data_IF_827624210352
#
_entry.id   IF_827624210352
#
_cell.length_a   1.000
_cell.length_b   1.000
_cell.length_c   1.000
_cell.angle_alpha   90.00
_cell.angle_beta   90.00
_cell.angle_gamma   90.00
#
_symmetry.space_group_name_H-M   'P 1'
#
loop_
_entity.id
_entity.type
_entity.pdbx_description
1 polymer ?
#
# COMPACT_ATOMS: atom_id res chain seq x y z
N UNK A 1 60.49 -10.69 39.64
CA UNK A 1 61.79 -10.45 40.63
C UNK A 1 61.78 -8.89 40.10
N UNK A 2 62.65 -8.33 41.28
CA UNK A 2 61.97 -7.61 42.82
C UNK A 2 61.39 -5.72 41.97
N UNK A 3 61.02 -5.09 43.29
CA UNK A 3 61.31 -4.80 45.09
C UNK A 3 60.92 -3.45 44.67
N UNK A 4 59.85 -3.38 45.86
CA UNK A 4 60.05 -2.20 46.70
C UNK A 4 60.04 -0.72 46.40
N UNK A 5 59.52 -0.12 47.67
CA UNK A 5 59.18 0.47 48.74
C UNK A 5 58.40 1.75 48.73
N UNK A 6 57.70 2.20 50.35
CA UNK A 6 57.58 3.02 50.40
C UNK A 6 57.72 4.25 50.39
N UNK A 7 57.31 5.10 51.37
CA UNK A 7 57.06 6.06 52.44
C UNK A 7 56.18 6.88 52.74
N UNK A 8 55.06 6.86 53.67
CA UNK A 8 54.76 7.23 55.33
C UNK A 8 55.05 8.91 54.59
N UNK A 9 54.07 10.01 55.06
CA UNK A 9 54.20 11.40 55.51
C UNK A 9 53.08 12.46 56.07
N UNK A 10 52.39 11.81 56.94
CA UNK A 10 52.25 12.96 57.74
C UNK A 10 51.08 13.97 57.82
N UNK A 11 50.01 13.80 58.91
CA UNK A 11 48.70 14.89 59.05
C UNK A 11 49.36 16.62 59.63
N UNK A 12 48.95 17.28 59.01
CA UNK A 12 48.61 18.28 59.67
C UNK A 12 47.24 19.04 59.72
N UNK A 13 46.59 19.14 60.72
CA UNK A 13 45.51 20.11 61.07
C UNK A 13 45.78 21.41 60.73
N UNK A 14 44.57 21.89 60.21
CA UNK A 14 44.42 23.42 60.49
C UNK A 14 42.90 23.43 60.61
N UNK A 15 42.65 24.19 61.14
CA UNK A 15 41.07 24.98 62.07
C UNK A 15 40.66 26.00 61.10
N UNK A 16 39.83 26.35 60.19
CA UNK A 16 39.03 27.46 59.74
C UNK A 16 37.95 27.91 60.13
N UNK A 17 37.10 28.99 59.87
CA UNK A 17 36.17 28.87 60.77
C UNK A 17 34.44 28.73 60.14
N UNK A 18 33.73 28.95 60.60
CA UNK A 18 32.20 28.59 60.02
C UNK A 18 31.71 30.23 59.83
N UNK A 19 31.56 30.88 58.63
CA UNK A 19 31.02 31.76 58.62
C UNK A 19 30.95 32.27 57.01
N UNK A 20 30.40 31.67 56.29
CA UNK A 20 30.20 31.88 54.98
C UNK A 20 29.04 31.33 54.23
N UNK A 21 28.63 30.40 54.19
CA UNK A 21 27.98 29.18 53.90
C UNK A 21 26.40 29.43 53.71
N UNK A 22 25.55 30.67 54.04
CA UNK A 22 23.84 31.30 54.27
C UNK A 22 23.83 31.85 53.53
N UNK A 23 24.66 32.31 52.15
CA UNK A 23 24.04 33.19 50.78
C UNK A 23 24.19 32.10 49.81
N UNK A 24 24.40 31.77 49.44
CA UNK A 24 24.40 30.27 48.40
C UNK A 24 23.37 29.43 48.16
N UNK A 25 22.47 29.07 48.97
CA UNK A 25 21.78 28.17 49.28
C UNK A 25 20.25 28.61 48.97
N UNK A 26 19.97 30.05 48.75
CA UNK A 26 18.90 30.65 48.31
C UNK A 26 18.68 30.95 46.57
N UNK A 27 19.96 31.22 46.19
CA UNK A 27 19.92 31.42 44.83
C UNK A 27 19.50 30.42 43.65
N UNK A 28 20.03 28.83 44.09
CA UNK A 28 19.75 27.85 43.77
C UNK A 28 18.53 27.03 43.79
N UNK A 29 17.17 27.46 44.40
CA UNK A 29 15.79 27.44 44.64
C UNK A 29 15.14 27.99 43.69
N UNK A 30 15.26 29.40 42.96
CA UNK A 30 14.71 30.22 42.31
C UNK A 30 14.65 29.75 41.08
N UNK A 31 16.09 28.94 40.49
CA UNK A 31 16.54 28.66 39.03
C UNK A 31 15.30 27.65 38.44
N UNK A 32 14.96 26.47 39.40
CA UNK A 32 14.50 25.60 39.00
C UNK A 32 12.71 25.48 38.43
N UNK A 33 12.18 26.31 38.77
CA UNK A 33 10.58 26.32 38.65
C UNK A 33 10.61 27.39 37.35
N UNK A 34 10.89 27.27 36.67
CA UNK A 34 10.77 28.00 35.21
C UNK A 34 10.93 26.62 34.18
N UNK A 35 11.27 25.57 34.15
CA UNK A 35 11.04 24.74 32.78
C UNK A 35 10.11 23.69 33.07
N UNK A 36 8.91 23.88 33.87
CA UNK A 36 7.81 22.89 33.65
C UNK A 36 6.77 23.30 32.81
N UNK A 37 7.27 23.95 31.31
CA UNK A 37 5.84 24.20 30.55
C UNK A 37 5.15 22.85 30.35
N UNK A 38 4.20 22.70 30.48
CA UNK A 38 3.36 21.55 30.88
C UNK A 38 3.22 21.64 29.10
N UNK A 39 4.59 19.89 28.51
CA UNK A 39 4.05 19.46 27.24
C UNK A 39 2.28 19.41 26.98
N UNK A 40 1.58 19.48 26.73
CA UNK A 40 -0.07 19.80 26.32
C UNK A 40 0.36 18.11 25.02
N UNK A 41 0.50 17.29 26.05
CA UNK A 41 0.61 15.99 25.24
C UNK A 41 -1.31 16.20 25.21
N UNK A 42 -1.67 16.29 23.92
CA UNK A 42 -2.78 16.03 23.76
C UNK A 42 -3.30 14.54 23.80
N UNK A 43 -3.44 14.41 25.42
CA UNK A 43 -3.94 12.97 25.46
C UNK A 43 -5.49 13.04 24.44
N UNK A 44 -5.17 12.76 23.36
CA UNK A 44 -6.33 11.78 22.41
C UNK A 44 -6.92 10.94 23.48
N UNK A 45 -8.27 11.37 24.24
CA UNK A 45 -8.67 10.60 25.14
C UNK A 45 -10.14 9.63 24.46
N UNK A 46 -9.38 8.88 23.41
CA UNK A 46 -10.08 7.85 22.55
C UNK A 46 -9.02 7.05 22.47
N UNK A 47 -9.87 5.33 22.49
CA UNK A 47 -9.55 4.34 22.59
C UNK A 47 -8.77 4.38 21.04
N UNK A 48 -7.56 3.88 20.97
CA UNK A 48 -7.06 3.25 19.36
C UNK A 48 -7.88 3.04 18.88
N UNK A 49 -8.21 3.62 17.26
CA UNK A 49 -8.93 2.77 15.90
C UNK A 49 -7.92 1.79 15.58
N UNK A 50 -7.85 0.27 15.12
CA UNK A 50 -7.62 -0.47 14.83
C UNK A 50 -7.55 0.44 13.08
N UNK A 51 -6.48 0.02 12.31
CA UNK A 51 -6.31 -0.37 10.92
C UNK A 51 -5.39 -1.98 10.55
N UNK A 52 -6.94 -2.67 10.29
CA UNK A 52 -6.01 -3.88 9.75
C UNK A 52 -5.67 -3.71 7.99
N UNK A 53 -4.39 -4.14 7.63
CA UNK A 53 -3.84 -3.95 6.42
C UNK A 53 -3.70 -5.78 6.47
N UNK A 54 -4.37 -6.14 5.47
CA UNK A 54 -4.53 -7.73 4.90
C UNK A 54 -3.26 -7.82 4.34
N UNK A 55 -1.63 -7.17 4.52
CA UNK A 55 -0.72 -7.55 3.57
C UNK A 55 0.48 -7.33 4.51
N UNK A 56 1.66 -7.70 3.63
CA UNK A 56 2.65 -7.71 4.72
C UNK A 56 3.38 -6.22 5.45
N UNK A 57 3.72 -5.96 6.12
CA UNK A 57 4.78 -4.61 5.96
C UNK A 57 5.58 -4.32 4.80
N UNK A 58 5.40 -3.13 5.20
CA UNK A 58 6.19 -2.49 3.46
C UNK A 58 5.67 -3.05 2.15
N UNK A 59 4.98 -3.74 2.04
CA UNK A 59 3.74 -3.84 0.82
C UNK A 59 2.96 -1.87 0.83
N UNK A 60 2.48 -2.21 -0.35
CA UNK A 60 1.85 -0.52 -1.28
C UNK A 60 0.44 -0.44 -0.51
N UNK A 61 0.13 -1.04 -0.02
CA UNK A 61 -1.09 -1.08 0.62
C UNK A 61 -1.00 -0.44 2.44
N UNK A 62 0.34 -0.95 2.89
CA UNK A 62 0.91 -0.97 4.50
C UNK A 62 1.44 0.35 4.27
N UNK A 63 2.35 0.76 3.28
CA UNK A 63 2.83 2.28 2.87
C UNK A 63 1.83 3.59 2.68
N UNK A 64 0.62 3.23 1.95
CA UNK A 64 -0.45 4.54 2.07
C UNK A 64 -1.44 4.04 3.26
N UNK A 65 -0.95 3.14 3.95
CA UNK A 65 -2.54 3.29 5.38
C UNK A 65 -1.28 4.24 6.08
N UNK A 66 -0.02 3.90 6.08
CA UNK A 66 0.92 4.60 7.20
C UNK A 66 0.74 6.58 6.46
N UNK A 67 1.10 6.72 5.52
CA UNK A 67 0.64 7.67 4.83
C UNK A 67 -0.33 8.47 5.10
N UNK A 68 -1.35 7.22 5.66
CA UNK A 68 -2.67 8.13 5.63
C UNK A 68 -2.94 8.04 7.23
N UNK A 69 -2.29 7.77 7.94
CA UNK A 69 -2.55 7.23 9.63
C UNK A 69 -2.28 8.57 10.67
N UNK A 70 -1.72 9.46 10.38
CA UNK A 70 -1.68 10.36 11.20
C UNK A 70 -2.25 11.61 11.46
N UNK A 71 -3.07 11.86 9.66
CA UNK A 71 -4.11 12.36 8.99
C UNK A 71 -5.16 12.04 9.55
N UNK A 72 -5.59 10.94 8.95
CA UNK A 72 -6.65 10.24 9.62
C UNK A 72 -7.14 10.36 11.20
N UNK A 73 -5.71 9.72 11.86
CA UNK A 73 -5.75 10.04 13.34
C UNK A 73 -6.49 11.35 13.93
N UNK A 74 -6.14 12.28 13.58
CA UNK A 74 -6.79 13.98 14.03
C UNK A 74 -8.02 14.03 13.28
N UNK A 75 -8.63 13.84 11.94
CA UNK A 75 -9.62 13.63 11.46
C UNK A 75 -10.49 13.11 12.17
N UNK A 76 -10.59 11.53 12.78
CA UNK A 76 -11.29 10.66 13.21
C UNK A 76 -11.39 10.69 15.32
N UNK A 77 -10.07 11.37 15.17
CA UNK A 77 -9.91 11.71 16.85
C UNK A 77 -9.89 10.84 17.59
N UNK A 78 -8.57 9.84 16.88
CA UNK A 78 -8.54 8.46 17.56
C UNK A 78 -6.99 7.94 17.28
N UNK A 79 -6.06 7.69 17.83
CA UNK A 79 -5.38 7.20 17.23
C UNK A 79 -5.02 6.11 16.59
N UNK A 80 -4.46 5.88 15.73
CA UNK A 80 -4.62 5.04 14.30
C UNK A 80 -3.62 4.11 14.62
N UNK A 81 -3.75 2.47 14.64
CA UNK A 81 -2.74 1.59 14.64
C UNK A 81 -3.17 0.46 14.03
N UNK A 82 -1.90 0.71 13.54
CA UNK A 82 -1.85 -0.09 12.19
C UNK A 82 -1.32 -1.74 12.24
N UNK A 83 -2.13 -2.65 11.91
CA UNK A 83 -2.27 -3.92 11.97
C UNK A 83 -1.88 -4.70 10.72
N UNK A 84 -0.88 -5.12 10.28
CA UNK A 84 -0.44 -5.73 8.85
C UNK A 84 -0.76 -7.74 9.62
N UNK A 85 -1.99 -7.90 8.90
CA UNK A 85 -2.18 -9.76 9.13
C UNK A 85 -1.97 -9.95 7.45
N UNK A 86 -1.30 -10.79 6.93
CA UNK A 86 -0.59 -10.93 5.58
C UNK A 86 -0.93 -12.66 5.88
N UNK A 87 -0.64 -12.99 4.31
CA UNK A 87 -1.37 -14.70 4.30
C UNK A 87 -2.60 -14.73 3.21
N UNK A 88 -2.19 -15.64 2.77
CA UNK A 88 -3.90 -16.48 1.58
C UNK A 88 -4.37 -15.33 1.08
N UNK A 89 -3.37 -14.52 0.43
CA UNK A 89 -4.39 -13.53 -0.23
C UNK A 89 -5.22 -12.05 0.32
N UNK A 90 -4.52 -12.04 1.92
CA UNK A 90 -5.22 -11.43 2.69
C UNK A 90 -6.60 -11.96 3.84
N UNK A 91 -6.66 -12.96 3.41
CA UNK A 91 -7.96 -13.98 4.26
C UNK A 91 -8.04 -13.61 5.04
N UNK A 92 -7.19 -14.36 6.21
CA UNK A 92 -6.86 -14.15 7.64
C UNK A 92 -6.81 -12.48 8.04
N UNK A 93 -6.29 -11.74 7.58
CA UNK A 93 -6.93 -10.53 7.86
C UNK A 93 -7.85 -9.18 7.94
N UNK A 94 -8.88 -10.06 6.24
CA UNK A 94 -9.92 -9.33 6.07
C UNK A 94 -10.96 -10.16 7.18
N UNK A 95 -11.07 -11.59 7.63
CA UNK A 95 -11.50 -12.40 8.60
C UNK A 95 -11.72 -11.75 10.21
N UNK A 96 -10.46 -10.89 10.29
CA UNK A 96 -10.84 -10.07 11.82
C UNK A 96 -11.52 -9.06 11.53
N UNK A 97 -11.68 -8.11 10.25
CA UNK A 97 -12.13 -7.20 10.44
C UNK A 97 -13.93 -7.92 9.88
N UNK A 98 -14.04 -8.68 9.47
CA UNK A 98 -15.55 -9.33 9.81
C UNK A 98 -15.85 -9.31 10.88
N UNK A 99 -15.20 -10.49 11.78
CA UNK A 99 -15.57 -10.29 13.29
C UNK A 99 -15.60 -9.07 13.73
N UNK A 100 -15.15 -8.35 13.49
CA UNK A 100 -14.71 -6.99 14.37
C UNK A 100 -15.98 -6.05 15.19
N UNK A 101 -15.91 -5.67 16.59
CA UNK A 101 -17.05 -5.33 16.53
C UNK A 101 -17.62 -4.20 15.87
N UNK A 102 -18.99 -3.88 15.75
CA UNK A 102 -19.65 -2.72 15.06
C UNK A 102 -19.55 -1.51 15.10
N UNK A 103 -18.44 -1.21 15.99
CA UNK A 103 -18.55 0.02 16.74
C UNK A 103 -18.26 1.42 16.18
N UNK A 104 -17.06 1.32 15.14
CA UNK A 104 -16.42 1.78 13.80
C UNK A 104 -14.71 1.87 14.25
N UNK A 105 -14.16 1.15 15.63
CA UNK A 105 -13.00 1.28 16.19
C UNK A 105 -11.83 -0.02 15.16
N UNK A 106 -12.67 -0.65 14.53
CA UNK A 106 -11.92 -1.44 14.04
C UNK A 106 -12.17 -1.20 12.37
N UNK A 107 -11.05 -1.10 11.52
CA UNK A 107 -11.21 -0.52 9.82
C UNK A 107 -10.61 -2.03 9.38
N UNK A 108 -10.04 -2.33 8.25
CA UNK A 108 -9.65 -2.46 6.96
C UNK A 108 -9.41 -1.53 5.98
N UNK A 109 -7.69 -1.80 5.42
CA UNK A 109 -7.67 -1.22 4.06
C UNK A 109 -7.15 -2.59 3.64
N UNK A 110 -8.36 -2.75 3.17
CA UNK A 110 -8.15 -3.90 1.89
C UNK A 110 -7.76 -3.68 0.42
N UNK A 111 -7.39 -4.14 -0.44
CA UNK A 111 -7.34 -4.40 -1.96
C UNK A 111 -7.85 -4.96 -2.69
N UNK A 112 -7.65 -4.93 -4.01
CA UNK A 112 -8.40 -5.63 -4.95
C UNK A 112 -8.41 -7.02 -4.81
N UNK A 113 -7.77 -8.29 -4.25
CA UNK A 113 -7.66 -9.22 -4.06
C UNK A 113 -8.90 -9.33 -3.12
N UNK A 114 -9.48 -8.94 -2.21
CA UNK A 114 -10.95 -9.03 -1.29
C UNK A 114 -11.35 -9.61 -2.55
N UNK A 115 -11.58 -8.84 -3.57
CA UNK A 115 -12.68 -9.30 -4.68
C UNK A 115 -12.26 -10.46 -5.60
N UNK A 116 -11.23 -10.46 -5.83
CA UNK A 116 -10.32 -11.57 -6.41
C UNK A 116 -10.46 -13.14 -5.92
N UNK A 117 -10.00 -12.87 -4.81
CA UNK A 117 -10.27 -14.25 -3.88
C UNK A 117 -10.91 -15.55 -3.85
N UNK A 118 -12.46 -14.81 -3.98
CA UNK A 118 -13.61 -15.53 -4.26
C UNK A 118 -13.67 -16.34 -5.73
N UNK A 119 -12.78 -15.91 -6.48
CA UNK A 119 -12.70 -16.66 -8.05
C UNK A 119 -11.60 -17.34 -7.80
N UNK A 120 -10.53 -16.90 -7.05
CA UNK A 120 -9.53 -17.86 -6.84
C UNK A 120 -9.29 -19.33 -6.24
N UNK A 121 -9.66 -18.53 -4.84
CA UNK A 121 -9.83 -20.00 -4.04
C UNK A 121 -11.01 -20.65 -4.06
N UNK A 122 -10.88 -22.16 -3.50
CA UNK A 122 -12.12 -22.77 -3.36
C UNK A 122 -12.87 -22.52 -2.39
N UNK A 123 -12.62 -22.08 -1.40
CA UNK A 123 -13.61 -21.48 -0.17
C UNK A 123 -13.43 -20.79 0.47
N UNK A 124 -14.30 -19.79 0.45
CA UNK A 124 -13.97 -18.94 1.22
C UNK A 124 -14.76 -18.46 2.78
N UNK A 125 -13.34 -17.66 3.74
CA UNK A 125 -14.49 -18.13 5.32
C UNK A 125 -15.31 -16.99 5.36
N UNK A 126 -15.82 -16.42 4.76
CA UNK A 126 -16.63 -14.56 4.41
C UNK A 126 -17.48 -14.36 3.10
N UNK A 127 -18.16 -13.81 2.90
CA UNK A 127 -18.89 -13.27 1.89
C UNK A 127 -17.94 -12.10 1.70
N UNK A 128 -17.38 -11.65 0.47
CA UNK A 128 -16.59 -10.62 0.39
C UNK A 128 -17.07 -9.54 -0.38
N UNK A 129 -18.90 -9.31 0.05
CA UNK A 129 -19.45 -8.16 -0.28
C UNK A 129 -20.88 -8.10 1.29
N UNK A 130 -20.86 -9.40 1.20
CA UNK A 130 -21.94 -9.07 2.44
C UNK A 130 -21.64 -9.06 3.71
N UNK A 131 -20.33 -9.60 4.30
CA UNK A 131 -19.84 -9.47 5.47
C UNK A 131 -19.09 -7.88 5.60
N UNK A 132 -18.57 -7.44 4.94
CA UNK A 132 -18.55 -5.86 4.77
C UNK A 132 -19.18 -4.50 4.98
N UNK A 133 -18.81 -3.59 5.42
CA UNK A 133 -19.66 -2.35 5.46
C UNK A 133 -18.16 -1.53 4.23
N UNK A 134 -18.50 -1.42 2.90
CA UNK A 134 -17.51 -0.28 2.21
C UNK A 134 -17.58 1.07 2.87
N UNK A 135 -16.70 1.55 2.87
CA UNK A 135 -16.51 2.84 3.29
C UNK A 135 -16.14 4.07 2.29
N UNK A 136 -14.80 3.52 1.76
CA UNK A 136 -14.31 4.64 0.53
C UNK A 136 -13.50 3.69 -0.28
N UNK A 137 -13.64 3.76 -1.11
CA UNK A 137 -12.69 3.41 -2.27
C UNK A 137 -11.50 4.62 -2.05
N UNK A 138 -10.65 4.73 -1.65
CA UNK A 138 -9.30 5.58 -1.69
C UNK A 138 -8.38 5.87 -2.53
N UNK A 139 -8.50 4.86 -3.46
CA UNK A 139 -7.98 5.25 -4.98
C UNK A 139 -7.48 4.16 -6.01
N UNK A 140 -7.37 4.16 -7.16
CA UNK A 140 -6.62 3.03 -7.78
C UNK A 140 -5.12 3.51 -8.27
N UNK A 141 -4.40 2.24 -8.13
CA UNK A 141 -2.81 2.01 -8.03
C UNK A 141 -2.22 1.95 -9.99
N UNK A 142 -2.37 2.80 -10.68
CA UNK A 142 -2.60 2.36 -12.12
C UNK A 142 -1.11 0.96 -12.29
N UNK A 143 -1.20 0.43 -13.56
CA UNK A 143 -0.16 -0.14 -13.60
C UNK A 143 0.51 0.32 -15.07
N UNK A 144 1.93 -0.65 -15.29
CA UNK A 144 2.00 -0.13 -16.96
C UNK A 144 2.48 -1.42 -17.39
N UNK A 145 2.15 -1.75 -18.64
CA UNK A 145 2.74 -2.48 -18.92
C UNK A 145 4.42 -1.88 -19.46
N UNK A 146 5.11 -3.19 -19.35
CA UNK A 146 6.72 -2.83 -19.69
C UNK A 146 6.96 -4.01 -20.49
N UNK A 147 8.28 -3.59 -21.04
CA UNK A 147 9.35 -4.60 -21.93
C UNK A 147 10.65 -4.27 -21.48
N UNK A 148 11.67 -5.51 -21.66
CA UNK A 148 12.50 -5.39 -21.50
C UNK A 148 13.38 -4.78 -23.52
N UNK A 149 14.11 -4.27 -23.32
CA UNK A 149 14.52 -3.51 -24.29
C UNK A 149 14.93 -4.37 -25.33
N UNK A 150 15.29 -5.51 -25.03
CA UNK A 150 15.59 -6.15 -25.98
C UNK A 150 14.17 -6.83 -26.98
N UNK A 151 13.39 -6.79 -26.35
CA UNK A 151 12.04 -6.59 -27.22
C UNK A 151 11.90 -6.19 -28.76
N UNK A 152 11.76 -6.07 -29.60
CA UNK A 152 11.49 -5.52 -30.71
C UNK A 152 10.23 -4.89 -31.03
N UNK A 153 9.45 -3.86 -29.66
CA UNK A 153 8.02 -2.99 -29.75
C UNK A 153 8.64 -2.22 -28.90
N UNK A 154 7.81 -1.24 -29.69
CA UNK A 154 7.94 -0.12 -28.87
C UNK A 154 6.17 0.94 -28.97
N UNK A 155 5.35 0.40 -29.22
CA UNK A 155 4.10 0.56 -29.03
C UNK A 155 3.31 -1.06 -28.82
N UNK A 156 1.88 -0.53 -28.29
CA UNK A 156 0.93 -1.83 -28.05
C UNK A 156 1.10 -2.43 -29.95
N UNK A 157 0.68 -1.64 -30.61
CA UNK A 157 0.78 -2.56 -31.80
C UNK A 157 1.61 -3.56 -32.24
N UNK A 158 3.11 -2.86 -32.07
CA UNK A 158 4.01 -3.82 -32.51
C UNK A 158 3.98 -4.95 -31.50
N UNK A 159 4.08 -4.90 -30.10
CA UNK A 159 4.05 -5.29 -29.42
C UNK A 159 3.08 -6.72 -30.03
N UNK A 160 1.68 -6.51 -29.80
CA UNK A 160 0.59 -7.53 -30.59
C UNK A 160 1.00 -8.11 -31.55
N UNK A 161 1.44 -7.39 -32.63
CA UNK A 161 1.62 -7.94 -34.14
C UNK A 161 3.17 -8.99 -33.80
N UNK A 162 4.28 -8.62 -33.09
CA UNK A 162 5.29 -9.71 -32.18
C UNK A 162 4.81 -10.79 -31.77
N UNK A 163 4.07 -10.71 -30.77
CA UNK A 163 3.11 -11.84 -30.04
C UNK A 163 2.47 -12.51 -30.81
N UNK A 164 1.77 -12.00 -31.62
CA UNK A 164 1.17 -13.14 -32.57
C UNK A 164 2.13 -13.98 -33.58
N UNK A 165 2.85 -13.24 -34.03
CA UNK A 165 4.27 -14.19 -35.15
C UNK A 165 4.73 -15.17 -34.28
N UNK A 166 5.19 -15.09 -33.07
CA UNK A 166 5.62 -16.00 -32.01
C UNK A 166 5.11 -16.00 -31.00
N UNK A 167 4.18 -16.96 -31.07
CA UNK A 167 3.31 -17.68 -30.09
C UNK A 167 4.31 -18.30 -29.27
N UNK A 168 3.50 -18.17 -27.83
CA UNK A 168 4.69 -18.27 -26.81
C UNK A 168 6.44 -18.79 -26.36
N UNK A 169 6.52 -17.58 -27.44
CA UNK A 169 8.33 -17.54 -27.04
C UNK A 169 8.51 -16.18 -26.67
N UNK A 170 7.66 -15.71 -26.42
CA UNK A 170 7.57 -14.78 -24.97
C UNK A 170 6.81 -15.00 -23.59
N UNK A 171 7.92 -14.22 -22.51
CA UNK A 171 7.41 -14.36 -21.55
C UNK A 171 6.84 -13.48 -20.54
N UNK A 172 5.79 -13.34 -19.91
CA UNK A 172 5.85 -12.88 -18.80
C UNK A 172 5.58 -12.76 -17.71
N UNK A 173 6.31 -12.16 -16.50
CA UNK A 173 6.34 -12.23 -14.76
C UNK A 173 5.24 -11.75 -14.29
N UNK A 174 5.10 -12.07 -13.34
CA UNK A 174 4.28 -11.85 -12.22
C UNK A 174 4.21 -11.93 -10.30
N UNK A 175 3.75 -11.35 -10.11
CA UNK A 175 4.21 -11.55 -8.29
C UNK A 175 3.24 -12.68 -7.94
N UNK A 176 3.10 -13.81 -8.94
CA UNK A 176 2.59 -15.20 -8.85
C UNK A 176 1.14 -15.05 -8.95
N UNK A 177 0.82 -16.40 -9.20
CA UNK A 177 -0.67 -16.72 -9.61
C UNK A 177 -2.22 -16.06 -8.68
N UNK A 178 -3.19 -15.44 -9.65
CA UNK A 178 -4.31 -14.78 -9.13
C UNK A 178 -3.33 -14.02 -8.48
N UNK A 179 -2.40 -12.80 -8.31
CA UNK A 179 -2.12 -11.51 -8.34
C UNK A 179 -2.70 -10.43 -9.46
N UNK A 180 -2.76 -9.13 -9.02
CA UNK A 180 -3.16 -8.29 -9.45
C UNK A 180 -2.24 -8.50 -10.96
N UNK A 181 -0.96 -8.37 -10.99
CA UNK A 181 -0.07 -8.14 -12.09
C UNK A 181 -0.08 -9.19 -12.62
N UNK A 182 -0.71 -10.70 -12.30
CA UNK A 182 -1.03 -11.74 -13.37
C UNK A 182 -2.14 -11.54 -13.71
N UNK A 183 -3.36 -11.11 -13.63
CA UNK A 183 -5.04 -10.74 -13.98
C UNK A 183 -4.96 -9.70 -15.12
N UNK A 184 -3.83 -9.00 -14.60
CA UNK A 184 -3.41 -7.50 -15.66
C UNK A 184 -3.18 -8.22 -17.14
N UNK A 185 -1.68 -9.05 -16.73
CA UNK A 185 -1.12 -9.79 -17.96
C UNK A 185 -2.36 -10.63 -18.67
N UNK A 186 -3.15 -11.09 -18.14
CA UNK A 186 -4.21 -12.35 -18.65
C UNK A 186 -5.62 -11.31 -19.48
N UNK A 187 -5.96 -10.64 -18.51
CA UNK A 187 -6.60 -9.80 -19.49
C UNK A 187 -6.08 -8.87 -21.08
N UNK A 188 -4.70 -8.36 -20.60
CA UNK A 188 -4.49 -8.26 -22.27
C UNK A 188 -4.09 -9.25 -22.72
N UNK A 189 -3.93 -10.11 -22.49
CA UNK A 189 -3.45 -11.21 -23.62
C UNK A 189 -5.05 -11.80 -23.90
N UNK A 190 -6.09 -11.59 -23.48
CA UNK A 190 -7.42 -12.24 -23.50
C UNK A 190 -8.11 -10.83 -24.85
N UNK A 191 -7.56 -9.75 -24.41
CA UNK A 191 -8.43 -8.45 -25.29
C UNK A 191 -7.19 -8.36 -26.53
N UNK A 192 -6.28 -8.74 -26.35
CA UNK A 192 -5.54 -8.93 -27.38
C UNK A 192 -5.68 -9.65 -28.52
N UNK A 193 -6.08 -10.84 -28.26
CA UNK A 193 -6.26 -12.25 -28.40
C UNK A 193 -4.39 -12.82 -28.93
N UNK A 194 -4.20 -12.52 -27.67
CA UNK A 194 -2.74 -13.23 -28.19
C UNK A 194 -2.38 -14.37 -27.30
N UNK A 195 -1.28 -15.63 -27.45
CA UNK A 195 -0.58 -16.56 -26.17
C UNK A 195 0.55 -15.74 -25.64
N UNK A 196 1.26 -15.71 -24.65
CA UNK A 196 2.18 -15.41 -23.62
C UNK A 196 1.90 -16.47 -22.40
N UNK A 197 3.12 -17.10 -22.41
CA UNK A 197 3.55 -18.05 -21.61
C UNK A 197 3.67 -17.13 -20.45
N UNK A 198 2.95 -17.53 -18.94
CA UNK A 198 3.47 -16.96 -17.64
C UNK A 198 4.45 -17.83 -17.13
N UNK A 199 4.92 -17.11 -16.20
CA UNK A 199 6.06 -17.16 -15.24
C UNK A 199 5.91 -16.47 -13.90
N UNK A 200 5.23 -17.16 -12.71
CA UNK A 200 5.18 -16.66 -11.78
C UNK A 200 6.20 -16.82 -10.50
N UNK A 201 6.45 -15.42 -10.03
CA UNK A 201 7.13 -15.37 -8.81
C UNK A 201 7.09 -14.87 -7.61
N UNK A 202 7.88 -15.16 -6.40
CA UNK A 202 7.08 -14.94 -5.22
C UNK A 202 7.08 -13.52 -4.82
N UNK A 203 6.75 -13.07 -5.25
CA UNK A 203 6.93 -11.18 -5.30
C UNK A 203 7.11 -10.40 -6.70
N UNK A 204 6.85 -9.26 -6.51
CA UNK A 204 7.03 -8.36 -7.29
C UNK A 204 8.62 -7.78 -7.33
N UNK A 205 9.43 -7.97 -6.40
CA UNK A 205 10.77 -7.91 -6.46
C UNK A 205 11.49 -8.76 -7.46
N UNK A 206 11.40 -9.91 -7.10
CA UNK A 206 12.44 -10.93 -8.29
C UNK A 206 11.86 -10.59 -9.42
N UNK A 207 10.55 -10.92 -9.58
CA UNK A 207 10.12 -10.87 -11.00
C UNK A 207 10.71 -9.07 -11.84
N UNK A 208 10.92 -8.07 -11.16
CA UNK A 208 11.57 -6.94 -11.81
C UNK A 208 12.89 -7.35 -12.02
N UNK A 209 13.77 -8.04 -11.21
CA UNK A 209 14.71 -8.39 -11.33
C UNK A 209 15.24 -9.12 -12.97
N UNK A 210 14.42 -10.03 -12.95
CA UNK A 210 14.66 -10.81 -13.76
C UNK A 210 14.05 -10.25 -15.65
N UNK A 211 12.93 -9.65 -15.23
CA UNK A 211 12.47 -8.55 -16.39
C UNK A 211 13.88 -7.61 -16.55
N UNK A 212 14.05 -7.09 -15.59
CA UNK A 212 15.53 -6.45 -16.21
C UNK A 212 16.55 -7.09 -16.64
N UNK A 213 17.27 -8.73 -16.05
CA UNK A 213 17.49 -9.35 -16.86
C UNK A 213 17.51 -10.03 -18.24
N UNK A 214 16.28 -9.82 -18.27
CA UNK A 214 15.64 -10.36 -19.52
C UNK A 214 15.24 -11.98 -19.83
N UNK A 215 15.39 -12.70 -18.78
CA UNK A 215 14.75 -13.70 -18.39
C UNK A 215 12.91 -14.20 -18.77
N UNK A 216 12.57 -12.98 -18.55
CA UNK A 216 11.21 -12.63 -18.99
C UNK A 216 10.74 -11.53 -19.38
N UNK A 217 10.32 -10.80 -20.39
CA UNK A 217 10.40 -10.50 -21.60
C UNK A 217 9.50 -9.07 -21.51
N UNK A 218 8.71 -9.21 -20.73
CA UNK A 218 7.36 -8.32 -20.45
C UNK A 218 6.25 -8.43 -19.35
N UNK A 219 5.72 -7.51 -18.79
CA UNK A 219 4.72 -7.88 -17.54
C UNK A 219 3.90 -6.03 -17.37
N UNK A 220 3.33 -6.57 -16.74
CA UNK A 220 3.00 -5.52 -15.41
C UNK A 220 3.26 -5.01 -14.18
N UNK A 221 3.52 -3.60 -13.89
CA UNK A 221 4.62 -3.54 -12.60
C UNK A 221 3.45 -1.86 -12.56
N UNK A 222 3.40 -1.75 -11.20
CA UNK A 222 2.88 -0.34 -10.76
C UNK A 222 4.36 0.96 -11.27
N UNK A 223 3.52 2.16 -11.31
CA UNK A 223 4.44 2.88 -12.39
C UNK A 223 5.62 3.09 -11.10
N UNK A 224 5.71 3.84 -9.69
CA UNK A 224 6.43 3.59 -8.96
C UNK A 224 7.57 2.80 -8.94
N UNK A 225 7.57 1.64 -9.05
CA UNK A 225 8.30 0.44 -9.02
C UNK A 225 9.07 0.67 -10.31
N UNK A 226 9.16 1.07 -11.34
CA UNK A 226 9.31 1.06 -12.31
C UNK A 226 10.15 2.72 -12.92
N UNK A 227 9.75 3.43 -12.40
CA UNK A 227 10.11 4.67 -13.24
C UNK A 227 11.60 5.18 -12.86
N UNK A 228 12.48 4.51 -12.25
CA UNK A 228 13.49 4.88 -12.27
C UNK A 228 14.60 3.50 -13.00
N UNK A 229 13.70 3.36 -13.78
CA UNK A 229 13.75 1.64 -14.63
C UNK A 229 13.91 2.61 -15.90
N UNK A 230 12.51 3.29 -16.19
CA UNK A 230 12.27 3.77 -17.41
C UNK A 230 12.93 4.56 -17.65
N UNK A 231 13.21 5.27 -16.82
CA UNK A 231 14.01 7.03 -16.51
C UNK A 231 15.72 6.62 -16.96
N UNK A 232 16.12 5.27 -16.38
CA UNK A 232 17.37 4.86 -16.90
C UNK A 232 17.60 4.34 -18.40
N UNK A 233 16.14 3.91 -19.15
CA UNK A 233 16.24 3.61 -20.63
C UNK A 233 16.53 1.33 -19.79
N UNK A 234 16.25 1.04 -18.91
CA UNK A 234 16.71 -0.51 -19.01
C UNK A 234 15.18 -1.27 -18.69
N UNK A 235 14.18 -0.39 -19.11
CA UNK A 235 13.15 -0.65 -19.26
C UNK A 235 11.94 0.11 -20.21
N UNK A 236 11.33 -0.52 -21.41
CA UNK A 236 10.40 0.38 -22.37
C UNK A 236 8.96 0.41 -21.52
N UNK A 237 8.29 1.50 -21.60
CA UNK A 237 6.70 1.73 -21.09
C UNK A 237 6.21 1.39 -22.65
N UNK A 238 5.18 1.00 -22.47
CA UNK A 238 4.39 -0.09 -23.60
C UNK A 238 3.03 1.02 -23.29
N UNK A 239 2.37 0.56 -22.52
CA UNK A 239 1.11 2.03 -22.12
C UNK A 239 0.82 1.14 -20.85
N UNK A 240 -0.40 2.19 -20.33
CA UNK A 240 -0.71 2.22 -18.84
C UNK A 240 -2.36 1.54 -18.60
N UNK A 241 -2.56 0.47 -18.23
CA UNK A 241 -3.30 -0.09 -17.37
C UNK A 241 -4.86 0.88 -17.27
N UNK A 242 -4.84 2.16 -16.94
CA UNK A 242 -6.27 2.89 -16.84
C UNK A 242 -6.52 3.48 -18.26
N UNK A 243 -7.99 3.60 -18.30
CA UNK A 243 -8.88 4.04 -19.63
C UNK A 243 -7.87 5.26 -19.75
N UNK A 244 -7.71 5.73 -19.24
CA UNK A 244 -6.88 7.28 -19.99
C UNK A 244 -5.07 7.23 -19.58
N UNK A 245 -4.25 8.45 -20.06
CA UNK A 245 -3.16 8.43 -19.79
C UNK A 245 -3.35 9.00 -17.79
N UNK A 246 -2.06 8.88 -17.31
CA UNK A 246 -1.86 9.34 -16.09
C UNK A 246 -1.25 10.25 -16.02
N UNK A 247 -0.75 11.29 -15.25
CA UNK A 247 0.29 12.39 -14.91
C UNK A 247 1.63 11.91 -14.43
N UNK A 248 1.75 10.73 -14.05
CA UNK A 248 2.99 10.29 -13.93
C UNK A 248 3.92 9.87 -15.02
N UNK A 249 3.31 9.50 -16.03
CA UNK A 249 3.79 9.07 -17.20
C UNK A 249 2.76 9.58 -18.94
N UNK A 250 3.10 10.89 -18.86
CA UNK A 250 2.22 11.35 -19.46
C UNK A 250 2.16 11.09 -21.26
N UNK A 251 3.20 10.96 -21.39
CA UNK A 251 3.70 10.52 -22.99
C UNK A 251 3.43 9.07 -22.97
N UNK A 252 2.95 8.35 -22.17
CA UNK A 252 2.88 6.63 -22.30
C UNK A 252 1.13 6.81 -22.39
N UNK A 253 0.85 5.86 -23.54
CA UNK A 253 -0.83 6.27 -24.06
C UNK A 253 -1.08 4.89 -23.04
N UNK A 254 -2.54 4.76 -23.17
CA UNK A 254 -3.64 3.60 -22.49
C UNK A 254 -3.39 2.46 -23.58
N UNK A 255 -4.07 1.31 -22.86
CA UNK A 255 -3.76 0.09 -23.50
C UNK A 255 -5.48 0.42 -24.26
N UNK A 256 -6.17 1.16 -23.72
CA UNK A 256 -7.83 1.35 -24.43
C UNK A 256 -7.44 2.59 -25.68
N UNK A 257 -6.39 3.60 -25.57
CA UNK A 257 -6.28 4.60 -26.55
C UNK A 257 -5.51 3.37 -27.59
N UNK A 258 -4.68 2.42 -27.57
CA UNK A 258 -3.80 1.80 -28.23
C UNK A 258 -4.41 0.60 -28.50
N UNK A 259 -5.98 0.64 -28.84
CA UNK A 259 -6.58 -0.35 -29.60
C UNK A 259 -7.63 -1.23 -28.78
N UNK A 260 -7.08 -0.85 -27.80
CA UNK A 260 -7.77 -2.02 -26.56
C UNK A 260 -9.11 -1.43 -26.04
N UNK A 261 -9.83 -0.54 -26.42
CA UNK A 261 -10.97 0.29 -26.48
C UNK A 261 -11.77 -0.79 -24.61
N UNK A 262 -11.62 -1.98 -24.70
CA UNK A 262 -12.10 -2.42 -23.41
C UNK A 262 -11.16 -2.41 -22.31
N UNK A 263 -9.85 -2.42 -22.51
CA UNK A 263 -8.91 -2.73 -21.46
C UNK A 263 -9.02 -1.87 -20.51
N UNK A 264 -9.47 -2.09 -19.08
CA UNK A 264 -9.13 -1.05 -18.10
C UNK A 264 -9.13 -1.96 -17.11
N UNK A 265 -7.92 -2.02 -16.58
CA UNK A 265 -7.48 -2.76 -15.28
C UNK A 265 -6.44 -2.09 -14.07
N UNK A 266 -6.75 -2.02 -13.17
CA UNK A 266 -6.02 -0.98 -12.03
C UNK A 266 -5.94 -1.88 -10.72
N UNK A 267 -4.79 -1.71 -9.73
CA UNK A 267 -5.50 -2.31 -8.46
C UNK A 267 -6.07 -0.95 -7.83
N UNK A 268 -6.42 -1.18 -6.43
CA UNK A 268 -7.10 -0.28 -5.95
C UNK A 268 -7.54 -0.89 -4.30
N UNK A 269 -7.39 0.53 -3.52
CA UNK A 269 -7.30 0.45 -2.31
C UNK A 269 -8.36 1.34 -2.10
N UNK A 270 -9.10 0.44 -0.57
CA UNK A 270 -10.69 1.22 0.27
C UNK A 270 -10.19 0.35 1.14
N UNK A 271 -10.75 1.85 2.38
CA UNK A 271 -11.80 1.49 4.07
C UNK A 271 -13.03 0.74 4.21
N UNK A 272 -12.81 -0.45 4.54
CA UNK A 272 -14.49 -1.37 5.23
C UNK A 272 -14.28 -0.96 6.15
N UNK A 273 -15.43 -1.52 6.65
CA UNK A 273 -16.03 -2.02 8.14
C UNK A 273 -16.39 -3.21 8.27
N UNK A 274 -16.94 -3.88 9.22
CA UNK A 274 -17.45 -5.22 9.19
C UNK A 274 -19.48 -5.15 8.91
N UNK A 275 -19.81 -6.16 8.52
CA UNK A 275 -20.68 -5.82 8.11
C UNK A 275 -21.81 -5.21 9.10
N UNK A 276 -22.60 -4.73 8.58
CA UNK A 276 -23.88 -3.85 9.74
C UNK A 276 -23.43 -2.73 10.52
N UNK A 277 -22.40 -1.93 10.17
CA UNK A 277 -22.07 -0.65 10.27
C UNK A 277 -23.10 0.40 10.03
N UNK A 278 -23.61 1.12 11.16
CA UNK A 278 -24.96 2.23 10.79
C UNK A 278 -24.22 2.68 9.84
N UNK A 279 -25.13 3.26 9.38
CA UNK A 279 -25.29 4.09 7.81
C UNK A 279 -24.66 5.51 7.92
N UNK A 280 -25.21 5.93 9.09
CA UNK A 280 -24.73 7.54 9.69
C UNK A 280 -23.32 7.32 9.87
N UNK A 281 -23.03 6.26 11.10
CA UNK A 281 -21.42 6.33 11.07
C UNK A 281 -20.29 5.76 10.19
N UNK A 282 -20.50 5.16 8.88
CA UNK A 282 -20.28 4.68 7.90
C UNK A 282 -19.86 6.00 6.77
N UNK A 283 -21.09 7.28 6.77
CA UNK A 283 -21.04 8.71 6.28
C UNK A 283 -20.16 9.26 7.10
N UNK A 284 -19.86 9.69 8.65
CA UNK A 284 -18.94 10.13 9.35
C UNK A 284 -17.70 9.84 9.22
N UNK A 285 -17.50 8.29 9.38
CA UNK A 285 -16.15 8.22 8.89
C UNK A 285 -15.57 8.32 7.80
N UNK A 286 -16.17 8.27 6.85
CA UNK A 286 -16.15 8.35 5.02
C UNK A 286 -15.70 10.05 5.21
N UNK A 287 -16.47 10.46 5.38
CA UNK A 287 -16.11 12.10 5.58
C UNK A 287 -14.86 12.63 5.92
N UNK A 288 -14.73 12.03 7.60
CA UNK A 288 -13.48 12.44 8.26
C UNK A 288 -12.40 11.99 7.30
N UNK A 289 -12.53 10.24 6.96
CA UNK A 289 -11.38 9.93 6.14
C UNK A 289 -10.90 10.77 4.41
N UNK A 290 -12.02 11.22 4.26
CA UNK A 290 -11.79 12.02 2.88
C UNK A 290 -11.44 13.14 3.11
N UNK A 291 -11.69 13.88 4.61
CA UNK A 291 -10.70 15.70 4.75
C UNK A 291 -9.34 15.13 4.81
N UNK A 292 -9.22 13.56 5.21
CA UNK A 292 -7.70 13.67 5.73
C UNK A 292 -6.75 13.46 3.99
N UNK A 293 -7.77 12.64 3.25
CA UNK A 293 -7.15 12.03 1.38
C UNK A 293 -7.18 13.76 1.07
N UNK A 294 -8.13 15.02 1.75
CA UNK A 294 -7.92 16.32 1.16
C UNK A 294 -6.60 17.36 1.31
N UNK A 295 -5.63 16.96 2.40
CA UNK A 295 -4.94 17.29 2.96
C UNK A 295 -3.55 17.45 2.06
N UNK A 296 -3.35 18.48 1.85
CA UNK A 296 -2.25 18.78 0.63
C UNK A 296 -0.94 17.93 0.86
N UNK A 297 -0.43 17.87 2.04
CA UNK A 297 0.87 16.44 2.05
C UNK A 297 0.96 15.21 1.86
N UNK A 298 -0.58 15.23 2.78
CA UNK A 298 -0.98 13.88 2.12
C UNK A 298 -1.46 13.10 0.47
N UNK A 299 -1.94 14.06 0.03
CA UNK A 299 -2.20 14.07 -1.75
C UNK A 299 -0.94 14.32 -2.29
N UNK A 300 -0.01 14.95 -2.13
CA UNK A 300 1.89 14.80 -2.21
C UNK A 300 2.27 13.03 -1.93
N UNK A 301 2.42 12.89 -0.34
CA UNK A 301 2.81 11.60 -0.58
C UNK A 301 2.03 10.17 -0.91
N UNK A 302 0.48 10.46 -1.04
CA UNK A 302 -0.22 9.38 -1.86
C UNK A 302 0.41 9.57 -3.75
N UNK A 303 0.42 10.56 -4.05
CA UNK A 303 0.86 10.74 -5.30
C UNK A 303 2.09 10.19 -5.87
N UNK A 304 3.15 10.65 -5.02
CA UNK A 304 4.44 10.24 -4.95
C UNK A 304 4.38 8.20 -4.89
N UNK A 305 3.19 7.69 -4.14
CA UNK A 305 3.24 6.63 -4.22
C UNK A 305 2.81 6.16 -5.37
N UNK A 306 2.02 7.05 -6.60
CA UNK A 306 1.34 6.29 -7.57
C UNK A 306 -0.08 6.38 -7.06
N UNK A 307 -0.63 6.79 -5.87
CA UNK A 307 -1.93 6.34 -5.82
C UNK A 307 -2.44 7.47 -6.70
N UNK A 308 -3.69 7.30 -7.30
CA UNK A 308 -4.86 8.26 -7.79
C UNK A 308 -5.92 8.69 -6.92
N UNK A 309 -6.05 9.18 -6.21
CA UNK A 309 -7.15 9.54 -5.29
C UNK A 309 -8.47 9.79 -5.82
N UNK A 310 -9.59 8.73 -5.21
CA UNK A 310 -10.73 8.93 -5.38
C UNK A 310 -11.74 9.30 -4.48
N UNK A 311 -11.56 8.71 -3.35
CA UNK A 311 -12.23 9.36 -1.78
C UNK A 311 -13.70 9.11 -2.15
N UNK A 312 -14.52 8.11 -2.49
CA UNK A 312 -15.85 7.34 -2.60
C UNK A 312 -16.59 7.56 -1.47
N UNK A 313 -18.08 7.99 -1.71
CA UNK A 313 -18.65 8.00 -0.77
C UNK A 313 -18.89 6.53 -0.58
N UNK A 314 -20.00 6.28 0.33
CA UNK A 314 -20.32 4.57 0.98
C UNK A 314 -21.42 4.07 -0.10
N UNK A 315 -22.22 4.73 -1.07
CA UNK A 315 -23.16 4.68 -2.12
C UNK A 315 -22.25 4.08 -3.28
N UNK A 316 -21.03 4.86 -3.50
CA UNK A 316 -20.36 4.40 -4.91
C UNK A 316 -19.28 3.55 -4.82
N UNK A 317 -19.14 2.92 -3.05
CA UNK A 317 -18.09 2.12 -3.11
C UNK A 317 -18.34 1.02 -3.22
N UNK A 318 -19.86 0.58 -2.24
CA UNK A 318 -20.58 -0.50 -2.94
C UNK A 318 -20.98 -1.16 -4.74
N UNK A 319 -21.36 -0.65 -5.61
CA UNK A 319 -21.71 -0.88 -6.70
C UNK A 319 -19.93 -1.10 -7.24
N UNK A 320 -19.07 -0.25 -6.87
CA UNK A 320 -17.67 -0.50 -7.45
C UNK A 320 -17.27 -1.85 -6.81
N UNK A 321 -17.44 -2.36 -5.67
CA UNK A 321 -17.22 -3.33 -4.87
C UNK A 321 -17.66 -4.41 -5.96
N UNK A 322 -18.89 -4.86 -6.42
CA UNK A 322 -19.97 -5.67 -7.05
C UNK A 322 -19.20 -5.84 -8.40
N UNK A 323 -18.79 -4.82 -8.94
CA UNK A 323 -18.94 -3.98 -10.53
C UNK A 323 -17.06 -4.93 -10.20
N UNK A 324 -16.24 -4.59 -9.61
CA UNK A 324 -15.11 -5.64 -9.34
C UNK A 324 -15.12 -6.61 -9.34
N UNK A 325 -15.68 -7.27 -8.35
CA UNK A 325 -16.07 -8.95 -8.30
C UNK A 325 -16.03 -9.25 -9.71
N UNK A 326 -17.13 -8.90 -10.34
CA UNK A 326 -18.30 -9.52 -12.06
C UNK A 326 -16.57 -9.60 -12.66
N UNK A 327 -15.98 -8.53 -12.54
CA UNK A 327 -14.70 -8.24 -13.66
C UNK A 327 -13.94 -9.65 -13.44
N UNK A 328 -13.37 -9.09 -12.20
CA UNK A 328 -11.87 -10.48 -11.61
C UNK A 328 -12.59 -11.95 -11.89
N UNK A 329 -13.93 -12.17 -11.58
CA UNK A 329 -14.14 -13.06 -11.56
C UNK A 329 -14.45 -14.22 -13.41
N UNK A 330 -15.05 -13.01 -13.79
CA UNK A 330 -14.80 -12.91 -15.85
C UNK A 330 -12.91 -13.26 -16.12
N UNK A 331 -12.19 -12.51 -15.63
CA UNK A 331 -10.70 -12.25 -16.19
C UNK A 331 -10.23 -13.93 -15.50
N UNK A 332 -10.46 -14.21 -14.01
CA UNK A 332 -10.06 -15.55 -13.09
C UNK A 332 -10.51 -16.56 -14.58
N UNK A 333 -11.84 -16.75 -14.65
CA UNK A 333 -12.54 -17.88 -15.71
C UNK A 333 -11.69 -17.75 -16.86
N UNK A 334 -11.50 -16.67 -17.30
CA UNK A 334 -10.63 -16.77 -18.74
C UNK A 334 -9.22 -17.58 -18.80
N UNK A 335 -8.61 -16.80 -17.63
CA UNK A 335 -7.32 -16.92 -17.51
C UNK A 335 -6.78 -18.45 -17.07
N UNK A 336 -7.73 -19.25 -16.32
CA UNK A 336 -7.97 -20.55 -15.95
C UNK A 336 -6.73 -20.40 -14.34
N UNK A 337 -6.57 -19.28 -13.88
CA UNK A 337 -6.18 -19.13 -12.73
C UNK A 337 -7.03 -19.57 -11.73
N UNK A 338 -6.20 -20.26 -10.96
CA UNK A 338 -6.70 -21.01 -9.53
C UNK A 338 -5.63 -21.56 -8.63
N UNK A 339 -6.00 -21.32 -7.19
CA UNK A 339 -5.25 -21.63 -5.97
C UNK A 339 -5.77 -22.72 -5.38
N UNK A 340 -5.91 -23.90 -5.78
CA UNK A 340 -5.93 -25.69 -5.65
C UNK A 340 -5.62 -25.35 -3.81
#
# INVERSE_FOLDING_TARGET
MPLILRTVGRLRHAFLPLRRTAALTVALTIAAASVAAPASAQSADGKPLRLIVPTQPGSQADAVARALSESMGRQLGHPIVIENIAGAGGIPGTQQIVRAPKDGLTLGLVSSNHVINPAIYRAMPFDSLRDITPITVIGTLPLVLVVNPSVPANNVQELIALLRSKPDQLNYGSSGNGTVLHLAAELFASEAKVQVRHVPYKGAGNYTTDLLGGQVQMGFLTVPAVLPQLKAGKLKAIAVSTPKRIPMLPDVPSLAESGLPRYSFDAWLAIVGPAGLAKDKAADLQARIKAALDEKPVQQNLAAQGLVIIGSTPEQAAPFFQSELDKHARIVKQSGASLN
#
